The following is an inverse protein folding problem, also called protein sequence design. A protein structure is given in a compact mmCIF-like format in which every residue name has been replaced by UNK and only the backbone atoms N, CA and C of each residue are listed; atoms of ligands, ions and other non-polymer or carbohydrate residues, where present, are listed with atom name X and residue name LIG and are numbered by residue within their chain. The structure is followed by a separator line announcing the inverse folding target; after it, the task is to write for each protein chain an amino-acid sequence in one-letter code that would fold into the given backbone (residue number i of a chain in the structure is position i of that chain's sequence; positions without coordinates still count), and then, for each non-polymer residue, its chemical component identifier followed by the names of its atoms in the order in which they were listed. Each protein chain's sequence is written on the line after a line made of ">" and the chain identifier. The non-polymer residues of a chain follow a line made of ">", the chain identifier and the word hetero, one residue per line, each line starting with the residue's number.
data_IF_626865120452
#
_entry.id   IF_626865120452
#
_cell.length_a   1.000
_cell.length_b   1.000
_cell.length_c   1.000
_cell.angle_alpha   90.00
_cell.angle_beta   90.00
_cell.angle_gamma   90.00
#
_symmetry.space_group_name_H-M   'P 1'
#
loop_
_entity.id
_entity.type
_entity.pdbx_description
1 polymer ?
#
# COMPACT_ATOMS: atom_id res chain seq x y z
N UNK A 1 -29.01 -48.58 11.25
CA UNK A 1 -29.41 -48.85 12.75
C UNK A 1 -28.84 -49.94 13.27
N UNK A 2 -29.30 -51.35 13.07
CA UNK A 2 -29.17 -52.91 13.83
C UNK A 2 -27.47 -52.95 14.00
N UNK A 3 -26.94 -52.46 12.70
CA UNK A 3 -25.33 -53.07 12.74
C UNK A 3 -25.13 -52.40 14.19
N UNK A 4 -24.64 -51.15 13.71
CA UNK A 4 -23.79 -50.53 15.36
C UNK A 4 -24.58 -50.89 16.83
N UNK A 5 -25.64 -51.65 16.96
CA UNK A 5 -26.44 -51.72 18.15
C UNK A 5 -25.44 -53.55 18.23
N UNK A 6 -25.36 -54.49 16.99
CA UNK A 6 -24.98 -55.45 17.50
C UNK A 6 -23.25 -54.95 17.57
N UNK A 7 -22.83 -54.34 16.67
CA UNK A 7 -21.35 -53.87 17.67
C UNK A 7 -20.94 -53.73 18.92
N UNK A 8 -22.28 -53.03 19.32
CA UNK A 8 -22.23 -52.63 20.78
C UNK A 8 -22.04 -53.77 21.84
N UNK A 9 -23.09 -54.05 21.21
CA UNK A 9 -23.14 -55.93 22.41
C UNK A 9 -22.34 -56.68 22.22
N UNK A 10 -21.56 -56.82 20.87
CA UNK A 10 -20.43 -57.87 20.94
C UNK A 10 -18.94 -57.07 21.06
N UNK A 11 -18.95 -56.16 21.28
CA UNK A 11 -17.40 -55.29 21.68
C UNK A 11 -17.88 -55.27 23.41
N UNK A 12 -18.58 -55.06 23.63
CA UNK A 12 -19.09 -54.08 24.77
C UNK A 12 -18.41 -52.89 25.63
N UNK A 13 -18.32 -52.31 24.74
CA UNK A 13 -17.72 -51.07 24.43
C UNK A 13 -18.86 -49.96 23.83
N UNK A 14 -18.79 -48.25 24.63
CA UNK A 14 -19.72 -48.02 24.08
C UNK A 14 -19.26 -47.09 22.51
N UNK A 15 -19.92 -46.97 21.79
CA UNK A 15 -20.09 -46.27 20.43
C UNK A 15 -20.56 -44.93 20.53
N UNK A 16 -19.59 -43.71 20.54
CA UNK A 16 -19.80 -42.31 20.01
C UNK A 16 -20.00 -41.40 19.37
N UNK A 17 -20.91 -40.41 19.09
CA UNK A 17 -20.61 -39.62 18.49
C UNK A 17 -20.57 -40.38 16.92
N UNK A 18 -22.19 -41.06 16.50
CA UNK A 18 -21.92 -42.21 15.57
C UNK A 18 -23.02 -40.59 14.80
N UNK A 19 -22.42 -40.39 13.77
CA UNK A 19 -23.27 -39.58 12.60
C UNK A 19 -24.09 -40.52 11.67
N UNK A 20 -25.54 -40.33 11.85
CA UNK A 20 -26.59 -41.49 10.60
C UNK A 20 -27.11 -40.34 9.88
N UNK A 21 -27.58 -40.51 8.52
CA UNK A 21 -28.61 -39.52 8.35
C UNK A 21 -29.92 -40.75 8.16
N UNK A 22 -30.93 -40.15 8.49
CA UNK A 22 -32.22 -40.67 8.60
C UNK A 22 -33.46 -40.07 8.05
N UNK A 23 -34.60 -40.88 7.41
CA UNK A 23 -35.82 -40.29 6.73
C UNK A 23 -37.01 -40.38 7.93
N UNK A 24 -36.79 -38.70 8.09
CA UNK A 24 -38.44 -38.30 8.55
C UNK A 24 -39.66 -37.62 7.64
N UNK A 25 -40.43 -37.49 8.72
CA UNK A 25 -42.16 -37.32 7.58
C UNK A 25 -41.29 -35.79 7.21
N UNK A 26 -40.70 -35.26 7.09
CA UNK A 26 -39.92 -33.41 7.06
C UNK A 26 -39.25 -33.40 6.23
N UNK A 27 -38.78 -34.75 5.84
CA UNK A 27 -37.34 -35.71 4.23
C UNK A 27 -36.07 -35.85 5.33
N UNK A 28 -34.87 -35.67 4.71
CA UNK A 28 -33.53 -36.22 5.26
C UNK A 28 -33.21 -35.51 6.15
N UNK A 29 -32.61 -36.43 7.61
CA UNK A 29 -32.58 -35.43 9.04
C UNK A 29 -30.95 -36.13 9.31
N UNK A 30 -30.50 -35.59 10.36
CA UNK A 30 -28.82 -36.21 10.53
C UNK A 30 -29.32 -36.37 12.28
N UNK A 31 -28.95 -37.17 12.53
CA UNK A 31 -28.42 -37.77 14.00
C UNK A 31 -27.29 -37.98 14.33
N UNK A 32 -26.94 -37.57 15.45
CA UNK A 32 -25.55 -37.54 16.34
C UNK A 32 -25.82 -38.63 17.40
N UNK A 33 -25.76 -40.20 17.26
CA UNK A 33 -26.04 -40.96 18.64
C UNK A 33 -25.08 -41.53 18.88
N UNK A 34 -25.09 -41.47 20.14
CA UNK A 34 -24.02 -42.73 21.57
C UNK A 34 -25.18 -43.62 22.13
N UNK A 35 -23.98 -44.93 21.75
CA UNK A 35 -24.35 -46.10 22.44
C UNK A 35 -23.77 -46.46 23.18
N UNK A 36 -24.59 -46.89 24.57
CA UNK A 36 -23.51 -47.71 25.75
C UNK A 36 -24.11 -48.75 25.90
N UNK A 37 -23.37 -50.16 26.12
CA UNK A 37 -23.67 -50.85 26.86
C UNK A 37 -24.23 -51.21 28.43
N UNK A 38 -24.94 -51.52 28.76
CA UNK A 38 -25.57 -52.12 30.20
C UNK A 38 -24.86 -53.40 30.52
N UNK A 39 -23.86 -53.33 31.39
CA UNK A 39 -23.09 -54.73 31.71
C UNK A 39 -24.08 -55.33 33.01
N UNK A 40 -24.19 -56.34 33.24
CA UNK A 40 -24.79 -57.31 34.19
C UNK A 40 -23.27 -57.21 35.31
N UNK A 41 -23.52 -57.52 36.34
CA UNK A 41 -22.16 -58.22 37.40
C UNK A 41 -20.95 -58.93 36.72
N UNK A 42 -21.26 -60.32 36.09
CA UNK A 42 -20.30 -60.65 34.90
C UNK A 42 -20.00 -59.96 33.87
N UNK A 43 -20.59 -58.73 33.70
CA UNK A 43 -19.74 -58.38 32.48
C UNK A 43 -20.38 -58.73 31.08
N UNK A 44 -21.72 -59.23 31.09
CA UNK A 44 -22.78 -59.41 29.89
C UNK A 44 -23.15 -58.45 29.87
N UNK A 45 -23.68 -57.94 28.29
CA UNK A 45 -24.28 -56.92 27.76
C UNK A 45 -26.14 -57.42 28.38
N UNK A 46 -26.62 -56.66 29.09
CA UNK A 46 -27.90 -56.90 29.19
C UNK A 46 -28.97 -55.97 28.48
N UNK A 47 -28.66 -54.96 28.35
CA UNK A 47 -29.54 -53.81 27.61
C UNK A 47 -28.35 -52.62 27.10
N UNK A 48 -28.92 -51.54 26.14
CA UNK A 48 -28.70 -50.80 25.23
C UNK A 48 -28.73 -49.45 25.91
N UNK A 49 -28.94 -48.24 26.19
CA UNK A 49 -28.82 -47.06 25.89
C UNK A 49 -28.35 -45.73 24.91
N UNK A 50 -29.44 -45.71 24.01
CA UNK A 50 -28.72 -44.81 22.94
C UNK A 50 -29.16 -43.43 23.56
N UNK A 51 -28.83 -42.29 22.81
CA UNK A 51 -28.90 -40.81 23.24
C UNK A 51 -29.07 -40.68 21.87
N UNK A 52 -29.79 -39.78 21.33
CA UNK A 52 -29.45 -39.19 19.86
C UNK A 52 -30.32 -37.67 19.59
N UNK A 53 -29.39 -36.96 19.20
CA UNK A 53 -29.33 -35.52 18.86
C UNK A 53 -29.51 -35.83 17.70
N UNK A 54 -30.43 -34.44 16.92
CA UNK A 54 -31.20 -33.82 15.67
C UNK A 54 -29.75 -32.72 15.61
N UNK A 55 -29.00 -33.10 14.64
CA UNK A 55 -27.76 -32.18 14.05
C UNK A 55 -28.12 -31.68 12.86
N UNK A 56 -29.73 -31.77 12.05
CA UNK A 56 -29.87 -31.39 10.40
C UNK A 56 -29.18 -29.59 10.66
N UNK A 57 -30.13 -29.26 11.32
CA UNK A 57 -29.72 -27.70 11.45
C UNK A 57 -28.05 -27.27 11.16
N UNK A 58 -27.50 -27.97 12.21
CA UNK A 58 -25.74 -27.75 11.97
C UNK A 58 -25.27 -28.36 11.30
N UNK A 59 -25.58 -29.67 10.17
CA UNK A 59 -25.01 -30.33 9.45
C UNK A 59 -25.50 -29.22 7.56
N UNK A 60 -26.59 -28.66 7.98
CA UNK A 60 -27.21 -27.60 7.03
C UNK A 60 -26.23 -26.39 6.71
N UNK A 61 -26.06 -25.69 7.96
CA UNK A 61 -24.95 -24.66 8.55
C UNK A 61 -23.73 -24.89 7.80
N UNK A 62 -23.42 -25.93 7.84
CA UNK A 62 -21.96 -26.35 7.92
C UNK A 62 -21.49 -26.81 6.37
N UNK A 63 -22.55 -27.18 5.40
CA UNK A 63 -22.89 -26.93 4.29
C UNK A 63 -22.50 -26.38 3.29
N UNK A 64 -23.33 -25.09 3.69
CA UNK A 64 -23.38 -23.52 3.16
C UNK A 64 -22.27 -23.03 3.77
N UNK A 65 -21.87 -23.27 4.79
CA UNK A 65 -20.65 -22.30 5.17
C UNK A 65 -19.82 -22.67 4.06
N UNK A 66 -19.91 -24.12 3.84
CA UNK A 66 -18.41 -24.42 2.67
C UNK A 66 -18.50 -24.11 1.33
N UNK A 67 -19.90 -23.96 1.26
CA UNK A 67 -20.27 -23.80 -0.13
C UNK A 67 -20.58 -21.96 -0.15
N UNK A 68 -20.45 -21.34 0.68
CA UNK A 68 -20.20 -19.80 0.53
C UNK A 68 -18.68 -19.56 0.48
N UNK A 69 -17.52 -20.23 1.14
CA UNK A 69 -16.04 -20.29 1.20
C UNK A 69 -15.71 -20.48 -0.26
N UNK A 70 -16.16 -21.73 -0.59
CA UNK A 70 -15.79 -22.14 -1.86
C UNK A 70 -16.44 -21.19 -3.05
N UNK A 71 -17.15 -20.51 -3.01
CA UNK A 71 -17.57 -19.33 -3.85
C UNK A 71 -17.10 -18.00 -3.41
N UNK A 72 -16.54 -17.64 -2.44
CA UNK A 72 -15.90 -16.36 -2.14
C UNK A 72 -14.49 -16.79 -2.67
N UNK A 73 -13.81 -17.83 -2.75
CA UNK A 73 -12.50 -18.27 -2.86
C UNK A 73 -12.34 -18.16 -4.23
N UNK A 74 -13.58 -18.41 -5.10
CA UNK A 74 -13.56 -18.52 -6.77
C UNK A 74 -13.21 -16.72 -6.94
N UNK A 75 -14.77 -16.34 -6.13
CA UNK A 75 -14.34 -14.72 -6.48
C UNK A 75 -13.13 -14.28 -5.92
N UNK A 76 -12.63 -14.10 -5.32
CA UNK A 76 -11.34 -13.98 -5.05
C UNK A 76 -10.34 -13.73 -6.25
N UNK A 77 -10.25 -15.00 -6.31
CA UNK A 77 -9.52 -14.84 -7.57
C UNK A 77 -9.57 -14.73 -8.63
N UNK A 78 -10.73 -14.81 -9.17
CA UNK A 78 -11.61 -13.92 -10.63
C UNK A 78 -11.11 -12.61 -10.25
N UNK A 79 -11.59 -11.91 -9.22
CA UNK A 79 -11.12 -10.36 -9.27
C UNK A 79 -10.00 -10.05 -9.07
N UNK A 80 -8.59 -10.79 -8.51
CA UNK A 80 -7.25 -11.09 -8.41
C UNK A 80 -7.00 -10.85 -10.07
N UNK A 81 -7.27 -12.09 -10.49
CA UNK A 81 -6.73 -12.25 -11.88
C UNK A 81 -7.24 -10.91 -12.94
N UNK A 82 -8.54 -10.29 -12.75
CA UNK A 82 -8.72 -9.23 -13.17
C UNK A 82 -7.93 -7.79 -12.93
N UNK A 83 -8.06 -7.58 -11.95
CA UNK A 83 -7.15 -6.81 -11.37
C UNK A 83 -5.50 -6.78 -11.76
N UNK A 84 -5.11 -7.73 -11.94
CA UNK A 84 -3.78 -8.33 -11.99
C UNK A 84 -3.70 -7.60 -13.99
N UNK A 85 -4.48 -7.97 -14.50
CA UNK A 85 -4.78 -7.95 -15.93
C UNK A 85 -4.85 -6.51 -16.48
N UNK A 86 -5.41 -5.64 -15.75
CA UNK A 86 -5.56 -4.39 -15.64
C UNK A 86 -4.57 -3.77 -15.51
N UNK A 87 -4.00 -3.99 -14.25
CA UNK A 87 -2.95 -3.63 -14.02
C UNK A 87 -1.74 -3.34 -14.58
N UNK A 88 -1.71 -4.60 -15.62
CA UNK A 88 -0.48 -4.62 -16.61
C UNK A 88 -0.62 -4.14 -17.68
N UNK A 89 -2.52 -4.24 -18.31
CA UNK A 89 -2.41 -3.18 -19.47
C UNK A 89 -1.75 -1.84 -19.58
N UNK A 90 -2.48 -0.89 -18.40
CA UNK A 90 -2.47 0.53 -17.65
C UNK A 90 -0.56 0.69 -17.48
N UNK A 91 0.32 -0.37 -17.34
CA UNK A 91 2.04 -0.34 -17.22
C UNK A 91 1.86 -0.14 -18.93
N UNK A 92 1.63 -1.05 -19.81
CA UNK A 92 2.15 -1.35 -20.61
C UNK A 92 1.64 0.14 -21.70
N UNK A 93 0.73 0.41 -21.62
CA UNK A 93 -0.07 2.11 -21.94
C UNK A 93 1.22 3.08 -21.33
N UNK A 94 1.34 3.27 -20.38
CA UNK A 94 2.08 4.32 -19.31
C UNK A 94 3.48 4.04 -19.84
N UNK A 95 4.32 3.39 -20.44
CA UNK A 95 5.54 2.79 -20.75
C UNK A 95 5.62 3.00 -22.68
N UNK A 96 4.26 2.54 -23.04
CA UNK A 96 4.48 3.04 -24.97
C UNK A 96 4.20 4.68 -24.93
N UNK A 97 3.26 5.28 -24.04
CA UNK A 97 2.62 7.07 -24.11
C UNK A 97 4.14 7.29 -23.65
N UNK A 98 4.87 7.48 -22.63
CA UNK A 98 6.13 8.08 -22.50
C UNK A 98 7.01 7.65 -23.24
N UNK A 99 7.26 6.57 -23.86
CA UNK A 99 8.14 6.17 -24.85
C UNK A 99 7.89 7.10 -25.83
N UNK A 100 6.55 7.17 -26.46
CA UNK A 100 6.09 8.06 -27.65
C UNK A 100 6.08 9.72 -27.74
N UNK A 101 5.68 9.91 -26.23
CA UNK A 101 5.74 11.39 -26.34
C UNK A 101 7.51 11.93 -25.68
N UNK A 102 8.35 11.19 -25.45
CA UNK A 102 9.81 11.24 -25.14
C UNK A 102 10.70 11.61 -26.34
N UNK A 103 10.26 11.16 -28.10
CA UNK A 103 11.02 11.60 -28.89
C UNK A 103 10.31 13.18 -29.25
N UNK A 104 9.79 13.30 -29.82
CA UNK A 104 8.85 14.56 -30.30
C UNK A 104 9.51 15.95 -29.06
N UNK A 105 9.87 15.51 -27.69
CA UNK A 105 10.22 16.19 -26.72
C UNK A 105 11.55 16.85 -26.53
N UNK A 106 12.30 15.79 -26.94
CA UNK A 106 13.80 15.52 -27.26
C UNK A 106 13.72 16.62 -28.06
N UNK A 107 13.15 16.68 -29.78
CA UNK A 107 13.51 17.38 -30.84
C UNK A 107 13.16 19.08 -30.72
N UNK A 108 11.78 18.81 -30.21
CA UNK A 108 11.63 20.10 -29.53
C UNK A 108 12.74 21.00 -28.52
N UNK A 109 13.29 20.15 -27.47
CA UNK A 109 14.16 20.76 -26.32
C UNK A 109 15.54 21.05 -27.72
N UNK A 110 16.31 20.08 -28.59
CA UNK A 110 16.88 20.17 -28.89
C UNK A 110 17.39 21.66 -30.05
N UNK A 111 16.30 21.15 -30.36
CA UNK A 111 15.75 22.96 -31.35
C UNK A 111 15.85 23.97 -31.01
N UNK A 112 14.78 24.36 -29.66
CA UNK A 112 14.52 25.10 -29.32
C UNK A 112 16.37 25.87 -28.33
N UNK A 113 17.34 24.58 -28.05
CA UNK A 113 18.85 25.30 -27.52
C UNK A 113 19.62 25.57 -28.41
N UNK A 114 19.42 24.73 -29.89
CA UNK A 114 19.92 25.49 -30.86
C UNK A 114 19.97 26.52 -31.41
N UNK A 115 18.51 26.86 -31.95
CA UNK A 115 18.30 28.78 -31.55
C UNK A 115 18.87 29.67 -30.52
N UNK A 116 18.72 29.13 -29.56
CA UNK A 116 19.49 30.00 -28.37
C UNK A 116 20.63 30.44 -28.46
N UNK A 117 21.46 29.18 -29.12
CA UNK A 117 23.01 29.05 -29.21
C UNK A 117 23.50 29.94 -30.52
N UNK A 118 22.78 29.08 -32.25
CA UNK A 118 23.65 29.71 -33.04
C UNK A 118 22.68 31.01 -33.27
N UNK A 119 22.01 31.46 -32.83
CA UNK A 119 20.85 32.71 -33.32
C UNK A 119 20.74 34.14 -32.71
N UNK A 120 22.30 33.49 -31.37
CA UNK A 120 22.06 34.76 -30.09
C UNK A 120 22.24 36.21 -30.19
N UNK A 121 22.48 36.25 -31.31
CA UNK A 121 22.80 37.72 -31.84
C UNK A 121 22.03 38.45 -32.33
N UNK A 122 20.97 37.18 -32.96
CA UNK A 122 19.87 37.90 -33.92
C UNK A 122 18.46 37.73 -33.22
N UNK A 123 18.60 37.32 -31.82
CA UNK A 123 16.92 37.40 -31.52
C UNK A 123 16.98 38.29 -30.31
N UNK A 124 15.34 38.71 -30.14
CA UNK A 124 15.39 39.85 -29.45
C UNK A 124 15.30 39.43 -28.19
N UNK A 125 15.30 40.30 -27.58
CA UNK A 125 14.59 39.61 -25.26
C UNK A 125 13.90 39.03 -25.44
N UNK A 126 12.46 39.55 -26.65
CA UNK A 126 10.98 38.60 -26.81
C UNK A 126 11.33 37.38 -27.17
N UNK A 127 11.92 37.07 -28.14
CA UNK A 127 12.57 35.87 -29.03
C UNK A 127 12.89 34.81 -27.97
N UNK A 128 13.57 35.08 -27.09
CA UNK A 128 15.37 34.67 -26.21
C UNK A 128 14.09 34.32 -25.30
N UNK A 129 13.00 35.19 -24.60
CA UNK A 129 12.41 34.33 -23.56
C UNK A 129 11.55 33.08 -24.22
N UNK A 130 10.79 33.56 -25.42
CA UNK A 130 9.90 32.30 -25.57
C UNK A 130 10.66 31.04 -25.80
N UNK A 131 12.02 31.34 -26.53
CA UNK A 131 12.66 30.57 -26.49
C UNK A 131 13.17 29.41 -24.71
N UNK A 132 13.48 30.19 -23.80
CA UNK A 132 13.69 29.51 -22.82
C UNK A 132 12.50 29.05 -21.66
N UNK A 133 11.33 29.94 -22.41
CA UNK A 133 9.89 29.13 -21.80
C UNK A 133 9.51 27.98 -22.55
N UNK A 134 10.13 27.58 -24.03
CA UNK A 134 9.71 26.43 -24.38
C UNK A 134 10.76 25.10 -23.93
N UNK A 135 11.56 25.42 -23.53
CA UNK A 135 12.94 24.98 -22.85
C UNK A 135 12.33 24.72 -21.65
N UNK A 136 12.47 25.30 -20.85
CA UNK A 136 11.07 24.84 -19.59
C UNK A 136 10.35 24.09 -19.82
N UNK A 137 9.41 24.75 -20.44
CA UNK A 137 8.07 23.36 -20.65
C UNK A 137 8.49 22.04 -21.09
N UNK A 138 9.43 21.92 -22.29
CA UNK A 138 9.54 20.60 -22.28
C UNK A 138 10.28 19.71 -21.58
N UNK A 139 11.62 20.56 -20.59
CA UNK A 139 12.00 19.95 -19.27
C UNK A 139 11.30 18.94 -18.28
N UNK A 140 10.13 20.58 -18.13
CA UNK A 140 9.17 19.92 -17.38
C UNK A 140 8.37 18.37 -17.75
N UNK A 141 8.42 18.23 -19.17
CA UNK A 141 7.13 17.52 -19.92
C UNK A 141 8.00 16.01 -19.12
N UNK A 142 9.48 16.24 -19.84
CA UNK A 142 10.52 14.58 -19.93
C UNK A 142 10.15 14.45 -17.58
N UNK A 143 10.32 15.67 -17.21
CA UNK A 143 10.17 14.91 -15.61
C UNK A 143 8.89 14.41 -15.12
N UNK A 144 7.69 14.96 -15.76
CA UNK A 144 6.33 14.33 -15.35
C UNK A 144 6.49 12.55 -16.11
N UNK A 145 6.92 12.67 -17.43
CA UNK A 145 6.68 11.30 -18.13
C UNK A 145 7.88 10.53 -17.26
N UNK A 146 8.85 11.17 -16.78
CA UNK A 146 9.34 9.97 -16.20
C UNK A 146 9.25 10.02 -14.43
N UNK A 147 8.79 10.87 -13.73
CA UNK A 147 8.02 10.54 -12.68
C UNK A 147 6.79 9.20 -12.79
N UNK A 148 6.14 10.06 -13.85
CA UNK A 148 4.49 8.69 -14.10
C UNK A 148 5.06 7.36 -14.62
N UNK A 149 6.44 7.06 -15.15
CA UNK A 149 7.32 5.71 -15.01
C UNK A 149 7.56 5.19 -13.73
N UNK A 150 8.05 5.96 -12.96
CA UNK A 150 8.73 5.75 -11.25
C UNK A 150 7.16 5.13 -10.80
N UNK A 151 6.17 5.90 -10.54
CA UNK A 151 4.44 5.42 -10.04
C UNK A 151 4.65 4.00 -10.47
N UNK A 152 4.24 3.76 -11.97
CA UNK A 152 3.68 2.68 -12.70
C UNK A 152 4.83 1.22 -12.02
N UNK A 153 6.08 1.80 -12.06
CA UNK A 153 7.40 0.58 -11.33
C UNK A 153 7.17 0.45 -10.20
N UNK A 154 6.74 1.41 -9.33
CA UNK A 154 6.50 1.09 -8.17
C UNK A 154 5.91 -0.31 -7.67
N UNK A 155 4.78 -0.92 -8.53
CA UNK A 155 3.76 -1.86 -8.16
C UNK A 155 4.40 -3.06 -8.57
N UNK A 156 5.44 -3.11 -9.36
CA UNK A 156 5.50 -4.44 -9.95
C UNK A 156 6.87 -4.78 -9.25
N UNK A 157 8.06 -3.93 -8.95
CA UNK A 157 8.66 -4.88 -8.34
C UNK A 157 8.65 -5.77 -7.38
N UNK A 158 9.31 -6.87 -7.59
CA UNK A 158 9.05 -8.10 -6.41
C UNK A 158 9.12 -7.47 -5.13
N UNK A 159 8.22 -7.65 -4.03
CA UNK A 159 8.13 -7.15 -2.14
C UNK A 159 9.34 -7.93 -1.48
N UNK A 160 10.40 -6.78 -1.45
CA UNK A 160 11.45 -7.66 -0.49
C UNK A 160 11.39 -7.73 0.98
N UNK A 161 10.61 -8.14 1.77
CA UNK A 161 10.63 -8.05 3.00
C UNK A 161 11.94 -7.92 3.84
N UNK A 162 12.31 -7.00 4.16
CA UNK A 162 13.62 -6.76 4.85
C UNK A 162 13.39 -6.26 6.54
N UNK A 163 14.49 -6.59 7.30
CA UNK A 163 14.56 -5.21 8.13
C UNK A 163 15.44 -3.79 8.00
N UNK A 164 14.90 -2.62 8.06
CA UNK A 164 14.97 -1.69 7.58
C UNK A 164 15.34 -0.29 8.80
N UNK A 165 16.52 -0.08 9.25
CA UNK A 165 17.34 1.23 9.39
C UNK A 165 16.77 2.55 9.13
N UNK A 166 15.37 2.73 9.18
CA UNK A 166 14.87 3.59 8.89
C UNK A 166 15.39 5.51 9.49
N UNK A 167 16.23 5.21 10.16
CA UNK A 167 17.01 6.18 10.85
C UNK A 167 18.17 6.67 9.90
N UNK A 168 18.89 5.27 9.84
CA UNK A 168 20.17 4.99 8.50
C UNK A 168 19.72 5.63 7.40
N UNK A 169 18.84 5.10 6.84
CA UNK A 169 18.47 5.53 5.53
C UNK A 169 18.12 7.02 5.65
N UNK A 170 17.02 7.80 6.42
CA UNK A 170 17.09 9.41 6.72
C UNK A 170 17.92 9.82 6.69
N UNK A 171 19.16 9.51 7.35
CA UNK A 171 20.56 10.66 7.23
C UNK A 171 21.19 10.07 5.90
N UNK A 172 21.34 8.95 5.34
CA UNK A 172 21.97 8.90 4.20
C UNK A 172 21.18 10.10 2.79
N UNK A 173 19.55 9.90 2.95
CA UNK A 173 19.11 10.78 2.68
C UNK A 173 19.66 12.39 2.78
N UNK A 174 19.63 12.68 4.17
CA UNK A 174 19.74 13.94 3.99
C UNK A 174 21.00 14.71 3.86
N UNK A 175 22.02 13.41 3.99
CA UNK A 175 23.64 13.97 3.69
C UNK A 175 23.51 14.29 2.03
N UNK A 176 22.70 12.99 1.22
CA UNK A 176 23.26 13.89 -0.30
C UNK A 176 22.47 15.31 -0.50
N UNK A 177 21.11 15.44 0.28
CA UNK A 177 20.46 16.79 0.18
C UNK A 177 21.55 17.48 0.84
N UNK A 178 22.18 17.67 1.94
CA UNK A 178 22.67 18.68 2.15
C UNK A 178 24.16 18.77 1.15
N UNK A 179 24.87 18.06 0.60
CA UNK A 179 26.43 18.08 -0.28
C UNK A 179 25.71 18.71 -1.32
N UNK A 180 24.43 18.34 -2.29
CA UNK A 180 23.72 19.22 -3.84
C UNK A 180 23.56 20.61 -3.38
N UNK A 181 23.15 20.93 -2.34
CA UNK A 181 22.48 22.22 -1.97
C UNK A 181 22.97 22.65 -0.99
N UNK A 182 24.26 23.07 -0.99
CA UNK A 182 26.00 23.28 0.36
C UNK A 182 25.21 24.89 1.11
N UNK A 183 24.67 25.84 -0.05
CA UNK A 183 23.46 27.29 0.07
C UNK A 183 22.72 27.23 1.19
N UNK A 184 21.92 25.88 1.24
CA UNK A 184 20.78 25.99 2.18
C UNK A 184 20.97 24.99 3.38
N UNK A 185 21.16 26.03 4.32
CA UNK A 185 21.58 24.91 5.44
C UNK A 185 20.35 24.49 6.60
N UNK A 186 19.35 23.21 6.15
CA UNK A 186 18.56 22.87 7.01
C UNK A 186 19.01 22.06 7.78
N UNK A 187 18.41 22.33 9.13
CA UNK A 187 18.67 21.71 9.86
C UNK A 187 17.74 20.68 10.06
N UNK A 188 18.43 19.06 10.33
CA UNK A 188 17.68 17.99 10.11
C UNK A 188 17.66 17.57 11.64
N UNK A 189 16.96 16.79 12.01
CA UNK A 189 16.49 16.29 13.36
C UNK A 189 16.23 14.50 12.92
N UNK A 190 16.65 13.87 13.64
CA UNK A 190 16.21 12.33 13.51
C UNK A 190 16.37 11.54 14.53
N UNK A 191 14.95 11.08 14.74
CA UNK A 191 15.24 10.13 15.65
C UNK A 191 16.12 9.11 15.90
N UNK A 192 16.72 8.28 16.93
CA UNK A 192 17.58 7.04 16.14
C UNK A 192 16.75 6.20 16.39
N UNK A 193 17.35 4.54 15.86
CA UNK A 193 17.15 3.38 16.18
C UNK A 193 15.08 2.89 15.95
N UNK A 194 14.81 4.03 14.76
CA UNK A 194 13.66 3.39 14.11
C UNK A 194 14.10 2.02 13.11
N UNK A 195 13.64 0.83 13.68
CA UNK A 195 13.50 -0.18 12.57
C UNK A 195 12.27 -0.50 12.13
N UNK A 196 12.39 -0.90 10.83
CA UNK A 196 10.57 -1.83 10.34
C UNK A 196 10.78 -3.12 9.55
N UNK A 197 9.77 -3.69 9.17
CA UNK A 197 10.09 -4.57 8.07
C UNK A 197 9.44 -4.26 6.99
N UNK A 198 10.13 -4.10 6.13
CA UNK A 198 9.76 -3.29 4.08
C UNK A 198 10.68 -3.68 3.67
N UNK A 199 10.11 -3.58 2.25
CA UNK A 199 11.00 -3.18 1.19
C UNK A 199 11.82 -1.85 1.05
N UNK A 200 13.28 -2.04 0.93
CA UNK A 200 13.94 -0.84 1.18
C UNK A 200 14.25 -0.07 0.05
N UNK A 201 14.37 -1.13 -1.23
CA UNK A 201 14.16 0.07 -2.52
C UNK A 201 13.08 0.99 -2.38
N UNK A 202 11.91 0.47 -2.03
CA UNK A 202 10.56 1.08 -2.44
C UNK A 202 10.51 2.22 -0.95
N UNK A 203 10.48 1.80 0.45
CA UNK A 203 10.98 2.96 1.08
C UNK A 203 11.94 4.44 1.12
N UNK A 204 13.10 3.94 0.64
CA UNK A 204 13.57 4.59 0.26
C UNK A 204 13.32 5.78 -1.29
N UNK A 205 12.71 5.43 -1.96
CA UNK A 205 11.89 6.60 -2.92
C UNK A 205 10.73 7.13 -2.11
N UNK A 206 9.96 6.33 -1.37
CA UNK A 206 8.94 7.39 0.13
C UNK A 206 9.89 8.06 0.45
N UNK A 207 10.68 7.67 1.38
CA UNK A 207 11.31 8.69 2.35
C UNK A 207 12.29 9.88 1.82
N UNK A 208 12.33 9.44 0.43
CA UNK A 208 13.31 10.48 -0.73
C UNK A 208 12.07 11.72 -0.65
N UNK A 209 11.05 11.24 -1.56
CA UNK A 209 9.79 12.29 -2.21
C UNK A 209 9.80 12.71 -0.78
N UNK A 210 9.30 12.43 0.55
CA UNK A 210 8.82 13.38 1.86
C UNK A 210 9.89 14.10 1.83
N UNK A 211 11.21 13.94 2.39
CA UNK A 211 12.54 14.67 2.75
C UNK A 211 12.80 16.05 1.08
N UNK A 212 12.28 15.28 -0.04
CA UNK A 212 12.42 16.71 -0.75
C UNK A 212 11.04 17.43 -0.56
N UNK A 213 10.21 17.13 -0.48
CA UNK A 213 8.79 18.09 -1.05
C UNK A 213 9.27 18.78 1.14
N UNK A 214 9.78 18.54 1.86
CA UNK A 214 10.14 19.17 3.36
C UNK A 214 11.38 20.56 2.85
N UNK A 215 12.51 19.55 2.16
CA UNK A 215 13.58 20.21 1.80
C UNK A 215 12.76 21.84 1.10
N UNK A 216 12.56 21.08 -0.15
CA UNK A 216 11.67 22.49 -1.01
C UNK A 216 10.75 23.02 -0.43
N UNK A 217 10.01 22.68 0.42
CA UNK A 217 9.00 24.01 1.15
C UNK A 217 9.57 24.48 2.35
N UNK A 218 10.34 24.51 2.39
CA UNK A 218 11.34 25.14 4.12
C UNK A 218 12.18 25.93 3.27
N UNK A 219 13.05 26.19 2.25
CA UNK A 219 13.47 26.84 1.59
C UNK A 219 13.69 28.49 1.43
N UNK A 220 12.24 28.84 1.60
CA UNK A 220 12.40 30.26 2.08
C UNK A 220 12.31 30.80 3.21
N UNK A 221 12.66 29.67 4.30
CA UNK A 221 12.98 30.20 5.90
C UNK A 221 14.31 30.79 6.10
N UNK A 222 14.01 31.48 7.23
CA UNK A 222 15.16 31.72 7.67
C UNK A 222 16.06 30.84 8.75
N UNK A 223 15.09 29.70 9.24
CA UNK A 223 15.47 28.83 10.14
C UNK A 223 14.94 27.40 9.61
N UNK A 224 15.59 27.30 8.57
CA UNK A 224 14.81 26.03 7.89
C UNK A 224 15.13 24.78 9.05
N UNK A 225 13.87 23.73 9.16
CA UNK A 225 14.16 22.81 9.76
C UNK A 225 13.17 21.48 9.39
N UNK A 226 13.84 20.37 9.60
CA UNK A 226 12.76 19.09 9.11
C UNK A 226 13.29 17.88 10.28
N UNK A 227 11.98 17.52 10.90
CA UNK A 227 12.20 16.48 11.88
C UNK A 227 11.61 14.86 11.48
N UNK A 228 12.84 14.18 11.32
CA UNK A 228 11.70 12.71 11.23
C UNK A 228 11.91 11.83 12.63
N UNK A 229 10.67 11.05 12.56
CA UNK A 229 10.48 10.57 14.18
C UNK A 229 9.77 9.66 13.91
N UNK A 230 9.28 8.37 15.14
CA UNK A 230 8.25 8.10 15.34
C UNK A 230 7.47 8.14 17.03
N UNK A 231 6.41 7.98 16.71
CA UNK A 231 5.00 8.23 18.45
C UNK A 231 4.25 7.20 17.87
N UNK A 232 4.05 6.36 19.34
CA UNK A 232 3.25 5.32 19.93
C UNK A 232 1.71 5.81 20.16
N UNK A 233 0.90 5.78 19.43
CA UNK A 233 -0.53 6.11 19.94
C UNK A 233 -1.52 5.29 19.34
N UNK A 234 -1.96 4.48 20.90
CA UNK A 234 -3.25 3.39 20.59
C UNK A 234 -2.52 2.22 20.30
N UNK A 235 -1.10 1.97 20.82
CA UNK A 235 -0.51 0.27 20.45
C UNK A 235 0.14 0.26 18.91
N UNK A 236 -0.13 1.60 18.03
CA UNK A 236 0.03 2.00 16.33
C UNK A 236 1.39 2.63 16.51
N UNK A 237 2.29 2.05 15.79
CA UNK A 237 3.80 3.27 15.80
C UNK A 237 3.70 3.88 14.57
N UNK A 238 3.50 5.00 14.48
CA UNK A 238 3.30 6.37 14.07
C UNK A 238 4.45 6.93 13.29
N UNK A 239 5.21 6.72 12.06
CA UNK A 239 6.03 7.37 11.53
C UNK A 239 5.70 8.82 10.95
N UNK A 240 6.76 9.90 11.37
CA UNK A 240 6.36 11.32 10.94
C UNK A 240 7.66 12.11 9.84
N UNK A 241 7.47 12.89 9.20
CA UNK A 241 8.21 13.63 8.83
C UNK A 241 7.60 15.60 9.14
N UNK A 242 8.20 16.19 9.56
CA UNK A 242 7.79 17.45 10.06
C UNK A 242 8.50 18.66 9.45
N UNK A 243 8.24 19.29 8.86
CA UNK A 243 8.79 20.87 8.42
C UNK A 243 8.26 22.17 9.11
N UNK A 244 8.75 23.04 8.47
CA UNK A 244 8.57 24.21 9.01
C UNK A 244 8.20 25.51 7.96
N UNK A 245 8.26 24.55 7.22
CA UNK A 245 8.03 25.50 5.86
C UNK A 245 6.82 26.25 5.32
N UNK A 246 6.54 26.95 4.14
CA UNK A 246 4.80 27.18 3.99
C UNK A 246 4.16 26.76 3.96
N UNK A 247 3.85 25.36 4.70
CA UNK A 247 2.48 24.84 4.39
C UNK A 247 1.52 25.01 3.84
N UNK A 248 0.17 24.36 3.71
CA UNK A 248 -0.66 24.57 3.20
C UNK A 248 -2.21 24.55 3.68
N UNK A 249 -3.45 24.71 2.77
CA UNK A 249 -4.87 24.90 3.47
C UNK A 249 -5.47 23.15 3.86
N UNK A 250 -5.66 22.93 4.90
CA UNK A 250 -6.29 21.53 5.45
C UNK A 250 -7.55 21.28 4.54
N UNK A 251 -8.11 22.12 3.84
CA UNK A 251 -9.26 22.22 2.75
C UNK A 251 -9.11 21.28 1.33
N UNK A 252 -7.44 21.51 1.11
CA UNK A 252 -6.80 20.81 -0.05
C UNK A 252 -6.06 19.43 0.40
N UNK A 253 -6.49 18.98 1.74
CA UNK A 253 -5.46 18.11 1.94
C UNK A 253 -6.68 16.46 1.38
N UNK A 254 -7.60 16.58 0.94
CA UNK A 254 -7.97 15.32 0.19
C UNK A 254 -7.71 15.00 -1.47
N UNK A 255 -7.15 16.45 -1.61
CA UNK A 255 -5.98 16.47 -3.29
C UNK A 255 -4.55 15.92 -3.17
N UNK A 256 -4.14 16.01 -2.08
CA UNK A 256 -2.73 16.32 -1.73
C UNK A 256 -2.18 14.66 -2.10
N UNK A 257 -2.47 13.69 -2.03
CA UNK A 257 -1.78 12.28 -2.68
C UNK A 257 -2.54 11.57 -4.08
N UNK A 258 -3.14 12.77 -4.59
CA UNK A 258 -3.74 12.61 -6.21
C UNK A 258 -2.42 12.81 -7.22
N UNK A 259 -2.39 11.62 -8.04
CA UNK A 259 -1.36 12.35 -8.99
C UNK A 259 -1.86 13.49 -10.07
N UNK A 260 -0.65 14.05 -9.98
CA UNK A 260 -0.36 15.84 -10.59
C UNK A 260 -1.11 16.60 -10.06
N UNK A 261 -1.49 16.27 -8.74
CA UNK A 261 -1.84 17.37 -8.02
C UNK A 261 -0.91 18.57 -7.20
N UNK A 262 -1.04 20.06 -7.23
CA UNK A 262 -0.22 20.80 -6.87
C UNK A 262 -1.07 21.95 -6.20
N UNK A 263 -0.53 22.29 -4.77
CA UNK A 263 -1.14 22.63 -3.96
C UNK A 263 -0.64 24.29 -4.17
N UNK A 264 0.47 24.76 -4.23
CA UNK A 264 1.35 26.04 -4.82
C UNK A 264 1.91 25.93 -6.45
N UNK A 265 1.63 27.12 -6.58
CA UNK A 265 2.30 27.19 -8.28
C UNK A 265 3.77 26.81 -8.91
N UNK A 266 3.99 26.87 -10.13
CA UNK A 266 4.72 26.31 -10.98
C UNK A 266 5.70 27.22 -10.07
N UNK A 267 5.42 28.66 -10.69
CA UNK A 267 6.50 29.69 -9.97
C UNK A 267 7.27 29.47 -8.76
N UNK A 268 5.97 29.38 -7.86
CA UNK A 268 6.55 29.19 -6.38
C UNK A 268 7.82 28.33 -5.89
N UNK A 269 7.19 26.85 -6.23
CA UNK A 269 8.01 25.98 -6.12
C UNK A 269 7.91 24.79 -7.41
N UNK A 270 9.45 24.16 -7.78
CA UNK A 270 9.13 23.26 -8.70
C UNK A 270 8.65 21.93 -8.34
N UNK A 271 8.06 21.09 -9.30
CA UNK A 271 7.38 19.63 -8.83
C UNK A 271 6.55 19.37 -9.74
N UNK A 272 6.57 17.94 -10.06
CA UNK A 272 5.41 16.97 -10.55
C UNK A 272 4.29 17.24 -10.56
N UNK A 273 4.25 16.91 -9.24
CA UNK A 273 2.52 17.07 -8.25
C UNK A 273 2.41 14.76 -7.96
N UNK A 274 3.62 13.88 -8.44
CA UNK A 274 3.30 12.55 -8.59
C UNK A 274 4.22 11.98 -7.40
N UNK A 275 5.39 12.84 -6.59
CA UNK A 275 5.73 12.13 -5.61
C UNK A 275 4.96 12.01 -4.39
N UNK A 276 4.10 12.50 -3.99
CA UNK A 276 3.16 12.05 -2.99
C UNK A 276 2.15 10.67 -3.41
N UNK A 277 1.80 10.93 -4.61
CA UNK A 277 1.07 9.71 -5.18
C UNK A 277 1.53 8.69 -4.90
N UNK A 278 2.49 8.71 -5.29
CA UNK A 278 3.62 7.45 -5.12
C UNK A 278 4.34 6.95 -4.30
N UNK A 279 4.42 7.98 -2.75
CA UNK A 279 4.62 7.84 -1.58
C UNK A 279 3.14 6.98 -0.72
N UNK A 280 2.19 7.35 -1.47
CA UNK A 280 1.06 7.04 -1.06
C UNK A 280 1.10 5.39 -1.46
N UNK A 281 0.84 5.18 -2.36
CA UNK A 281 1.28 3.99 -3.39
C UNK A 281 2.34 3.34 -2.43
N UNK A 282 3.17 3.96 -2.11
CA UNK A 282 4.21 2.44 -1.39
C UNK A 282 4.10 2.46 0.02
N UNK A 283 3.31 3.47 0.62
CA UNK A 283 3.18 2.95 2.53
C UNK A 283 1.65 1.97 1.88
N UNK A 284 0.70 1.68 1.36
CA UNK A 284 -0.77 1.14 0.92
C UNK A 284 0.13 -0.08 0.78
N UNK A 285 1.28 -0.41 -0.44
CA UNK A 285 1.41 -1.37 -0.42
C UNK A 285 2.12 -2.29 0.68
N UNK A 286 2.46 -1.69 1.69
CA UNK A 286 3.26 -2.05 2.64
C UNK A 286 1.95 -2.77 3.53
N UNK A 287 0.61 -2.16 3.22
CA UNK A 287 -0.10 -2.37 4.00
C UNK A 287 -0.59 -1.24 5.14
N UNK A 288 0.39 -0.03 5.16
CA UNK A 288 0.22 0.89 6.27
C UNK A 288 -0.69 2.25 5.45
N UNK A 289 -0.96 3.44 6.44
CA UNK A 289 -1.74 4.40 5.96
C UNK A 289 -0.64 5.37 6.13
N UNK A 290 -1.22 6.57 5.44
CA UNK A 290 -0.08 7.96 5.08
C UNK A 290 -1.49 9.25 5.17
N UNK A 291 -1.67 10.45 6.25
CA UNK A 291 -1.95 11.60 5.57
C UNK A 291 -0.91 12.48 6.64
N UNK A 292 -1.58 13.54 6.27
CA UNK A 292 -0.76 14.90 6.56
C UNK A 292 -1.58 15.82 7.73
N UNK A 293 -0.55 16.75 8.13
CA UNK A 293 -1.38 18.18 8.34
C UNK A 293 -0.62 19.26 8.07
N UNK A 294 -1.10 20.20 7.86
CA UNK A 294 -0.45 21.93 7.52
C UNK A 294 -1.52 22.47 8.36
N UNK A 295 -0.45 23.96 8.07
CA UNK A 295 -0.73 25.36 8.20
C UNK A 295 0.23 26.00 7.83
N UNK A 296 -0.80 27.12 6.79
CA UNK A 296 -0.23 27.94 6.06
C UNK A 296 0.83 29.20 6.82
N UNK A 297 1.50 29.11 6.59
CA UNK A 297 3.08 29.69 7.33
C UNK A 297 3.51 29.27 8.31
N UNK A 298 3.47 27.91 8.90
CA UNK A 298 3.63 27.27 9.71
C UNK A 298 4.28 26.04 10.23
N UNK A 299 4.53 25.42 8.72
CA UNK A 299 4.98 23.95 7.55
C UNK A 299 3.43 22.83 7.91
N UNK A 300 4.49 21.95 7.60
CA UNK A 300 3.66 20.63 7.09
C UNK A 300 4.64 19.61 8.25
N UNK A 301 3.42 18.46 8.32
CA UNK A 301 3.75 17.17 9.09
C UNK A 301 2.85 16.04 7.59
N UNK A 302 3.96 14.88 7.56
CA UNK A 302 3.37 14.00 7.05
C UNK A 302 3.48 13.04 7.76
N UNK A 303 2.23 12.28 7.55
CA UNK A 303 2.43 10.54 9.09
C UNK A 303 2.03 9.35 7.94
N UNK A 304 2.34 8.74 8.73
CA UNK A 304 1.88 7.02 7.77
C UNK A 304 2.60 6.27 9.15
N UNK A 305 1.85 4.80 8.85
CA UNK A 305 1.65 3.34 9.57
C UNK A 305 2.20 2.39 8.59
N UNK A 306 2.64 1.58 9.20
CA UNK A 306 3.58 0.24 8.71
C UNK A 306 2.90 -0.76 9.65
N UNK A 307 2.51 -1.54 9.12
CA UNK A 307 1.92 -2.97 10.07
C UNK A 307 3.08 -3.60 10.97
N UNK A 308 2.83 -4.35 12.05
CA UNK A 308 4.42 -4.87 13.10
C UNK A 308 4.90 -5.98 12.22
#
# INVERSE_FOLDING_TARGET
>A
MADNDQDVFQSRRPKLNIVEQYESASGTRWAQTDKIPILDKDGMPIGLIGFAQDITERKLAEKEIKRLNEELEQRVIERTTQMEAINKELETFSYSVSHDLRAPLRSIDGFSHALLQDYQGKLDATGKNYLERICKATQHMGDLIDDLLKLSRVTQSEFNYQSIDLSKMVQSISDTFQKNNPNNNVKMTIQKGIVIQGDPHSMQIALTNLIDNAWKFTGKQKHPRIEFGATLKENEKIFFIRDNGVGFDMSYVGKLFGAFQRLHTMDEFVGTGIGLATVQRIIRRHGGKIWAEGKVGKGATFYFTLPA
#
